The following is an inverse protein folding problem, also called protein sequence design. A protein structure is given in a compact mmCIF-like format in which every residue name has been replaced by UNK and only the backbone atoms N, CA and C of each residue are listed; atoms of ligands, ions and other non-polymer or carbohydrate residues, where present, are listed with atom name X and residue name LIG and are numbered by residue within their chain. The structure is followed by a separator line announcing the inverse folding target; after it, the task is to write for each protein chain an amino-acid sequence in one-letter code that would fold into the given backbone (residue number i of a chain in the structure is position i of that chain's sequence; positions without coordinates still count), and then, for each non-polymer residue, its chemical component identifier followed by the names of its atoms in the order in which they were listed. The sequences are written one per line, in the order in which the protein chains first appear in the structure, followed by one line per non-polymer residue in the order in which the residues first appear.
data_IF_395493340962
#
_entry.id   IF_395493340962
#
_cell.length_a   1.000
_cell.length_b   1.000
_cell.length_c   1.000
_cell.angle_alpha   90.00
_cell.angle_beta   90.00
_cell.angle_gamma   90.00
#
_symmetry.space_group_name_H-M   'P 1'
#
loop_
_entity.id
_entity.type
_entity.pdbx_description
1 polymer ?
#
# COMPACT_ATOMS: atom_id res chain seq x y z
N UNK A 1 1.89 0.31 39.88
CA UNK A 1 2.70 1.35 38.30
C UNK A 1 2.56 0.20 37.24
N UNK A 2 1.80 0.59 36.02
CA UNK A 2 2.33 -0.46 34.90
C UNK A 2 2.53 -0.11 33.77
N UNK A 3 3.64 -0.10 33.47
CA UNK A 3 4.85 0.28 32.58
C UNK A 3 3.76 0.52 31.25
N UNK A 4 4.08 1.08 30.48
CA UNK A 4 3.50 1.39 28.97
C UNK A 4 4.23 0.52 27.92
N UNK A 5 3.33 -0.32 27.64
CA UNK A 5 3.91 -0.90 26.03
C UNK A 5 5.16 -0.10 25.23
N UNK A 6 6.22 -0.83 24.89
CA UNK A 6 7.44 0.02 24.17
C UNK A 6 7.11 -0.12 22.90
N UNK A 7 5.97 0.20 22.18
CA UNK A 7 5.74 -0.03 20.67
C UNK A 7 4.90 1.11 20.66
N UNK A 8 4.22 2.38 21.01
CA UNK A 8 3.98 3.88 20.35
C UNK A 8 4.84 4.53 20.04
N UNK A 9 4.87 4.43 18.77
CA UNK A 9 5.82 5.20 18.10
C UNK A 9 5.13 6.95 18.65
N UNK A 10 6.37 7.29 19.01
CA UNK A 10 6.53 8.64 19.83
C UNK A 10 6.05 9.46 18.98
N UNK A 11 5.34 11.17 18.93
CA UNK A 11 5.16 11.78 18.27
C UNK A 11 6.14 12.28 17.55
N UNK A 12 7.55 12.35 18.05
CA UNK A 12 8.62 12.39 17.29
C UNK A 12 9.24 11.60 15.97
N UNK A 13 8.35 10.51 16.28
CA UNK A 13 8.99 9.67 14.76
C UNK A 13 7.86 10.30 13.22
N UNK A 14 6.85 11.04 13.95
CA UNK A 14 5.93 11.39 12.76
C UNK A 14 7.02 12.96 12.12
N UNK A 15 7.63 13.17 12.80
CA UNK A 15 8.15 14.23 12.25
C UNK A 15 9.46 14.01 10.57
N UNK A 16 9.72 12.80 10.86
CA UNK A 16 10.34 12.24 9.60
C UNK A 16 8.79 12.27 8.29
N UNK A 17 9.89 12.29 7.14
CA UNK A 17 9.08 12.43 6.08
C UNK A 17 8.78 11.01 5.25
N UNK A 18 9.44 9.82 5.51
CA UNK A 18 9.56 8.69 5.22
C UNK A 18 7.62 8.50 5.81
N UNK A 19 7.98 8.28 7.71
CA UNK A 19 6.64 7.71 8.35
C UNK A 19 5.38 8.61 8.14
N UNK A 20 5.38 9.89 7.77
CA UNK A 20 4.21 11.09 7.21
C UNK A 20 3.81 10.29 6.01
N UNK A 21 4.57 10.21 5.03
CA UNK A 21 4.34 9.77 4.02
C UNK A 21 3.57 8.27 3.66
N UNK A 22 4.13 7.37 4.43
CA UNK A 22 3.85 6.24 5.07
C UNK A 22 2.42 6.23 5.65
N UNK A 23 2.18 7.29 6.02
CA UNK A 23 0.49 6.95 7.18
C UNK A 23 -0.22 7.93 5.99
N UNK A 24 0.24 9.14 5.05
CA UNK A 24 -0.51 9.57 4.09
C UNK A 24 -1.07 8.83 3.29
N UNK A 25 -0.17 7.66 2.32
CA UNK A 25 -0.72 6.68 1.35
C UNK A 25 -1.36 5.83 2.10
N UNK A 26 -1.47 5.32 3.33
CA UNK A 26 -2.04 4.14 4.32
C UNK A 26 -3.77 4.86 4.08
N UNK A 27 -3.62 6.61 4.45
CA UNK A 27 -4.73 7.34 4.61
C UNK A 27 -5.86 7.55 3.16
N UNK A 28 -5.15 7.29 2.29
CA UNK A 28 -5.33 7.82 0.75
C UNK A 28 -5.96 6.83 0.14
N UNK A 29 -6.37 6.04 1.10
CA UNK A 29 -7.18 4.50 0.81
C UNK A 29 -8.97 4.92 1.25
N UNK A 30 -9.85 4.46 0.40
CA UNK A 30 -10.92 4.59 0.59
C UNK A 30 -11.74 3.46 1.63
N UNK A 31 -10.59 2.49 1.45
CA UNK A 31 -11.11 1.12 2.28
C UNK A 31 -10.63 1.12 3.43
N UNK A 32 -9.48 1.76 3.83
CA UNK A 32 -9.05 2.10 4.64
C UNK A 32 -10.05 2.25 6.34
N UNK A 33 -9.70 1.72 7.39
CA UNK A 33 -10.44 2.30 8.54
C UNK A 33 -9.38 3.56 8.63
N UNK A 34 -9.81 4.58 8.39
CA UNK A 34 -9.43 5.90 8.62
C UNK A 34 -8.95 6.26 10.31
N UNK A 35 -10.25 5.86 11.22
CA UNK A 35 -10.15 6.21 12.67
C UNK A 35 -9.52 4.95 13.32
N UNK A 36 -9.13 3.73 12.79
CA UNK A 36 -8.55 3.07 13.47
C UNK A 36 -7.36 3.31 12.75
N UNK A 37 -6.63 3.51 11.87
CA UNK A 37 -5.03 3.66 11.83
C UNK A 37 -4.73 4.89 12.16
N UNK A 38 -5.64 6.49 12.49
CA UNK A 38 -5.24 7.25 13.08
C UNK A 38 -4.93 6.88 14.84
N UNK A 39 -5.67 6.01 15.65
CA UNK A 39 -5.42 5.72 16.70
C UNK A 39 -4.76 4.77 17.10
N UNK A 40 -4.20 3.98 16.18
CA UNK A 40 -3.40 3.08 16.46
C UNK A 40 -1.77 4.31 16.31
N UNK A 41 -1.91 5.12 15.64
CA UNK A 41 -1.03 6.02 16.10
C UNK A 41 -0.67 7.02 16.89
N UNK A 42 -1.93 6.67 17.41
CA UNK A 42 -2.18 7.72 18.68
C UNK A 42 -2.60 9.05 18.13
N UNK A 43 -2.95 9.17 17.38
CA UNK A 43 -3.40 10.30 16.58
C UNK A 43 -5.27 10.50 16.55
N UNK A 44 -5.87 11.50 16.35
CA UNK A 44 -7.48 11.75 16.19
C UNK A 44 -7.13 12.72 14.97
N UNK A 45 -8.40 12.72 13.79
CA UNK A 45 -8.63 13.82 13.21
C UNK A 45 -7.92 14.87 12.85
N UNK A 46 -8.47 15.75 14.27
CA UNK A 46 -7.57 17.61 14.43
C UNK A 46 -6.21 17.32 14.26
N UNK A 47 -5.67 16.36 15.19
CA UNK A 47 -4.27 16.26 15.30
C UNK A 47 -3.53 15.75 13.61
N UNK A 48 -4.51 14.99 13.27
CA UNK A 48 -4.30 14.32 11.75
C UNK A 48 -3.88 15.58 10.79
N UNK A 49 -5.40 16.24 10.74
CA UNK A 49 -4.88 17.66 9.97
C UNK A 49 -3.63 18.66 10.48
N UNK A 50 -3.79 19.08 11.76
CA UNK A 50 -2.70 19.79 12.27
C UNK A 50 -1.29 19.48 11.53
N UNK A 51 -1.16 18.09 11.66
CA UNK A 51 0.35 17.57 11.02
C UNK A 51 0.69 17.53 9.45
N UNK A 52 -0.53 17.42 8.94
CA UNK A 52 -0.83 17.00 7.25
C UNK A 52 -0.67 18.98 6.87
N UNK A 53 -1.25 20.11 7.52
CA UNK A 53 -1.07 21.15 7.06
C UNK A 53 0.22 21.50 7.68
N UNK A 54 1.05 21.34 8.36
CA UNK A 54 2.42 21.44 8.52
C UNK A 54 3.41 20.94 7.67
N UNK A 55 3.19 19.80 7.07
CA UNK A 55 4.22 18.93 6.58
C UNK A 55 3.43 19.49 4.76
N UNK A 56 2.69 19.61 4.73
CA UNK A 56 2.06 20.43 3.40
C UNK A 56 2.95 22.16 3.11
N UNK A 57 2.73 23.01 4.14
CA UNK A 57 3.69 23.67 4.19
C UNK A 57 5.18 23.87 4.15
N UNK A 58 6.08 22.69 4.78
CA UNK A 58 7.39 22.69 4.61
C UNK A 58 7.57 21.65 3.46
N UNK A 59 7.16 20.92 2.84
CA UNK A 59 6.94 20.77 1.31
C UNK A 59 6.51 21.76 0.66
N UNK A 60 6.12 22.57 0.49
CA UNK A 60 5.76 23.67 -0.35
C UNK A 60 6.86 24.85 -0.17
N UNK A 61 7.25 24.94 0.90
CA UNK A 61 8.42 25.72 1.55
C UNK A 61 10.08 25.41 0.59
N UNK A 62 9.86 23.97 0.89
CA UNK A 62 10.67 23.44 -0.01
C UNK A 62 11.21 23.64 -1.59
N UNK A 63 10.03 23.50 -1.99
CA UNK A 63 10.01 23.64 -3.73
C UNK A 63 10.21 25.02 -3.94
N UNK A 64 9.79 25.93 -3.10
CA UNK A 64 10.10 27.10 -3.25
C UNK A 64 11.28 27.77 -3.11
N UNK A 65 12.13 27.08 -1.90
CA UNK A 65 13.69 27.45 -1.91
C UNK A 65 14.47 26.89 -2.95
N UNK A 66 14.40 25.56 -3.61
CA UNK A 66 15.28 25.60 -4.75
C UNK A 66 14.87 26.41 -6.48
N UNK A 67 14.90 27.89 -6.22
CA UNK A 67 14.16 28.71 -7.66
C UNK A 67 15.50 28.53 -8.83
N UNK A 68 16.10 27.93 -8.40
CA UNK A 68 17.17 28.48 -9.71
C UNK A 68 17.73 26.66 -9.90
N UNK A 69 17.71 25.58 -9.50
CA UNK A 69 18.13 24.57 -9.23
C UNK A 69 16.74 23.28 -10.28
N UNK A 70 17.27 22.64 -11.45
CA UNK A 70 17.02 21.93 -12.30
C UNK A 70 16.39 20.74 -11.15
N UNK A 71 15.58 20.67 -10.69
CA UNK A 71 15.53 19.51 -10.12
C UNK A 71 14.63 19.20 -8.70
N UNK A 72 13.79 18.53 -8.81
CA UNK A 72 12.84 18.16 -7.36
C UNK A 72 13.51 17.84 -5.94
N UNK A 73 13.12 19.32 -5.01
CA UNK A 73 13.76 19.18 -3.55
C UNK A 73 13.80 17.64 -2.65
N UNK A 74 14.99 17.63 -2.57
CA UNK A 74 15.58 15.98 -1.86
C UNK A 74 14.15 15.63 -0.68
N UNK A 75 13.51 16.61 -0.19
CA UNK A 75 12.50 16.21 0.78
C UNK A 75 10.90 16.01 -0.07
N UNK A 76 10.93 16.68 -1.22
CA UNK A 76 9.65 16.64 -1.95
C UNK A 76 9.64 15.51 -2.95
N UNK A 77 11.36 14.85 -3.04
CA UNK A 77 11.56 13.58 -3.59
C UNK A 77 11.39 12.28 -3.13
N UNK A 78 11.78 12.62 -1.55
CA UNK A 78 11.42 11.23 -0.81
C UNK A 78 10.48 11.38 -0.16
N UNK A 79 9.29 12.42 -0.04
CA UNK A 79 7.83 11.98 0.34
C UNK A 79 7.33 11.09 -1.31
N UNK A 80 7.47 11.95 -2.34
CA UNK A 80 6.92 11.15 -3.27
C UNK A 80 7.71 9.40 -3.69
N UNK A 81 8.69 9.08 -3.46
CA UNK A 81 9.45 8.11 -3.43
C UNK A 81 8.64 6.92 -2.78
N UNK A 82 8.64 7.39 -1.08
CA UNK A 82 8.05 6.36 -0.14
C UNK A 82 6.34 6.43 -0.42
N UNK A 83 5.92 7.32 -0.36
CA UNK A 83 4.07 7.66 -0.52
C UNK A 83 3.88 6.68 -1.98
N UNK A 84 4.84 6.64 -3.07
CA UNK A 84 4.83 5.95 -4.48
C UNK A 84 4.74 4.14 -3.76
N UNK A 85 5.96 4.16 -3.10
CA UNK A 85 6.54 2.59 -2.60
C UNK A 85 5.28 1.72 -1.77
N UNK A 86 4.47 2.66 -1.16
CA UNK A 86 3.79 1.90 -0.37
C UNK A 86 2.54 1.64 -0.60
N UNK A 87 1.55 2.69 -1.89
CA UNK A 87 0.90 2.50 -2.76
C UNK A 87 1.43 1.46 -3.69
N UNK A 88 2.39 1.08 -4.43
CA UNK A 88 2.46 0.29 -5.01
C UNK A 88 2.83 -1.25 -4.33
N UNK A 89 3.42 -1.66 -3.22
CA UNK A 89 3.33 -2.30 -2.09
C UNK A 89 2.01 -3.15 -1.55
N UNK A 90 1.07 -2.15 -1.52
CA UNK A 90 -0.42 -2.10 -1.39
C UNK A 90 -1.43 -2.89 -2.70
N UNK A 91 -1.07 -1.91 -4.27
CA UNK A 91 -1.59 -2.37 -5.18
C UNK A 91 -1.04 -4.37 -5.64
N UNK A 92 0.08 -4.36 -5.27
CA UNK A 92 0.65 -6.10 -5.26
C UNK A 92 0.01 -6.97 -4.20
N UNK A 93 -0.67 -6.26 -3.05
CA UNK A 93 -1.35 -6.72 -1.71
C UNK A 93 -2.64 -7.23 -1.95
N UNK A 94 -3.18 -6.11 -3.32
CA UNK A 94 -4.66 -6.31 -3.81
C UNK A 94 -5.55 -7.25 -4.26
N UNK A 95 -4.27 -8.49 -5.26
CA UNK A 95 -5.09 -9.47 -5.90
C UNK A 95 -5.54 -10.01 -5.34
N UNK A 96 -7.22 -10.02 -5.61
CA UNK A 96 -8.34 -10.82 -4.45
C UNK A 96 -8.35 -12.21 -4.78
N UNK A 97 -8.49 -12.70 -4.51
CA UNK A 97 -8.53 -14.48 -4.58
C UNK A 97 -9.71 -14.78 -6.11
N UNK A 98 -10.74 -14.18 -6.27
CA UNK A 98 -11.51 -14.05 -7.40
C UNK A 98 -10.82 -13.26 -8.42
N UNK A 99 -9.97 -12.24 -8.78
CA UNK A 99 -9.30 -12.14 -9.50
C UNK A 99 -7.82 -13.03 -9.83
N UNK A 100 -7.73 -13.43 -8.80
CA UNK A 100 -6.61 -14.48 -9.29
C UNK A 100 -6.99 -15.33 -10.08
N UNK A 101 -8.09 -16.27 -9.42
CA UNK A 101 -8.95 -17.50 -10.28
C UNK A 101 -9.12 -17.06 -11.59
N UNK A 102 -9.99 -15.51 -11.58
CA UNK A 102 -9.96 -15.49 -13.34
C UNK A 102 -8.44 -15.18 -13.69
N UNK A 103 -7.64 -14.97 -13.46
CA UNK A 103 -6.33 -14.73 -14.28
C UNK A 103 -6.06 -16.59 -14.68
N UNK A 104 -5.56 -17.19 -13.75
CA UNK A 104 -5.16 -18.40 -13.80
C UNK A 104 -6.30 -19.55 -14.50
N UNK A 105 -7.96 -19.29 -14.36
CA UNK A 105 -8.69 -19.90 -15.65
C UNK A 105 -8.46 -19.50 -17.29
N UNK A 106 -8.17 -18.38 -17.29
CA UNK A 106 -7.77 -17.39 -18.53
C UNK A 106 -6.34 -18.19 -19.52
N UNK A 107 -5.90 -18.59 -18.15
CA UNK A 107 -4.58 -18.76 -18.54
C UNK A 107 -4.59 -20.73 -18.97
N UNK A 108 -5.38 -21.16 -18.32
CA UNK A 108 -5.62 -22.82 -17.65
C UNK A 108 -6.24 -22.83 -19.43
N UNK A 109 -6.81 -22.15 -19.89
CA UNK A 109 -7.69 -22.22 -21.11
C UNK A 109 -6.85 -21.65 -22.84
N UNK A 110 -5.64 -22.09 -22.69
CA UNK A 110 -4.70 -21.12 -23.25
C UNK A 110 -4.40 -19.78 -23.83
N UNK A 111 -4.85 -19.06 -23.22
CA UNK A 111 -4.97 -17.46 -23.40
C UNK A 111 -3.60 -17.03 -22.96
N UNK A 112 -2.46 -16.41 -24.15
CA UNK A 112 -1.22 -15.97 -23.60
C UNK A 112 -1.49 -15.05 -22.37
N UNK A 113 -0.56 -15.37 -21.47
CA UNK A 113 -0.34 -14.53 -20.32
C UNK A 113 -0.36 -13.03 -20.27
N UNK A 114 0.31 -12.68 -21.81
CA UNK A 114 0.55 -10.85 -21.58
C UNK A 114 -0.77 -10.46 -21.66
N UNK A 115 -1.92 -11.31 -22.98
CA UNK A 115 -2.67 -11.24 -22.95
C UNK A 115 -3.79 -10.91 -21.99
N UNK A 116 -3.47 -12.17 -20.99
CA UNK A 116 -4.67 -12.07 -19.76
C UNK A 116 -4.43 -10.86 -19.00
N UNK A 117 -2.76 -10.45 -18.50
CA UNK A 117 -2.74 -9.83 -17.89
C UNK A 117 -3.16 -8.30 -17.81
N UNK A 118 -3.15 -7.78 -19.10
CA UNK A 118 -3.00 -6.68 -19.80
C UNK A 118 -4.76 -6.63 -19.92
N UNK A 119 -5.43 -7.57 -20.14
CA UNK A 119 -6.86 -7.52 -19.72
C UNK A 119 -7.62 -7.02 -18.41
N UNK A 120 -7.03 -7.73 -17.57
CA UNK A 120 -7.29 -7.57 -16.31
C UNK A 120 -6.49 -6.25 -15.26
N UNK A 121 -5.53 -5.66 -15.98
CA UNK A 121 -5.10 -4.54 -15.99
C UNK A 121 -4.09 -5.01 -14.45
N UNK A 122 -3.48 -6.46 -14.70
CA UNK A 122 -2.44 -6.73 -14.17
C UNK A 122 -1.00 -6.93 -14.24
N UNK A 123 0.00 -6.54 -13.33
CA UNK A 123 1.40 -6.92 -13.96
C UNK A 123 1.59 -7.95 -14.01
N UNK A 124 2.76 -8.75 -14.44
CA UNK A 124 3.56 -10.02 -14.27
C UNK A 124 3.67 -9.88 -12.53
N UNK A 125 4.45 -8.94 -12.60
CA UNK A 125 4.47 -8.97 -10.72
C UNK A 125 3.71 -9.53 -9.52
N UNK A 126 2.36 -8.95 -10.06
CA UNK A 126 1.23 -9.08 -9.19
C UNK A 126 0.67 -10.12 -9.38
N UNK A 127 0.44 -10.68 -10.55
CA UNK A 127 0.28 -12.39 -10.74
C UNK A 127 1.14 -13.61 -9.92
N UNK A 128 2.84 -13.23 -10.19
CA UNK A 128 3.08 -13.48 -9.12
C UNK A 128 3.27 -13.66 -7.28
N UNK A 129 3.40 -12.59 -7.06
CA UNK A 129 2.81 -12.31 -5.93
C UNK A 129 1.68 -13.12 -5.13
N UNK A 130 0.63 -12.54 -5.57
CA UNK A 130 -1.11 -13.23 -6.01
C UNK A 130 -0.50 -14.65 -5.97
N UNK A 131 0.30 -15.72 -6.64
CA UNK A 131 0.31 -16.93 -6.85
C UNK A 131 0.97 -17.29 -5.93
N UNK A 132 2.37 -16.49 -5.64
CA UNK A 132 2.86 -17.44 -4.51
C UNK A 132 2.01 -17.24 -3.33
N UNK A 133 1.27 -16.11 -2.50
CA UNK A 133 0.59 -15.90 -1.46
C UNK A 133 -0.73 -16.90 -1.16
N UNK A 134 -1.37 -16.80 -2.46
CA UNK A 134 -2.48 -17.48 -2.32
C UNK A 134 -2.68 -19.13 -2.32
N UNK A 135 -0.90 -19.85 -3.17
CA UNK A 135 -1.06 -21.35 -3.14
C UNK A 135 -0.42 -21.24 -1.80
N UNK A 136 0.23 -20.40 -0.87
CA UNK A 136 0.52 -20.49 0.38
C UNK A 136 -0.75 -21.07 1.32
N UNK A 137 -1.66 -19.89 1.20
CA UNK A 137 -3.04 -20.22 1.66
C UNK A 137 -3.88 -21.02 1.50
N UNK A 138 -3.53 -21.98 0.59
CA UNK A 138 -4.71 -22.84 -0.26
C UNK A 138 -4.23 -24.17 0.36
N UNK A 139 -2.40 -24.20 0.76
CA UNK A 139 -1.61 -25.38 1.26
C UNK A 139 -2.01 -25.25 2.98
N UNK A 140 -2.40 -24.46 3.62
CA UNK A 140 -3.17 -23.74 5.25
C UNK A 140 -4.17 -24.65 5.20
N UNK A 141 -5.05 -24.14 3.76
CA UNK A 141 -6.74 -24.07 4.24
C UNK A 141 -7.67 -24.81 3.09
N UNK A 142 -7.98 -25.98 3.14
CA UNK A 142 -8.90 -26.92 2.66
C UNK A 142 -10.49 -26.10 1.63
N UNK A 143 -11.00 -25.19 2.48
CA UNK A 143 -11.94 -24.60 2.03
C UNK A 143 -11.22 -23.83 0.38
N UNK A 144 -10.22 -23.09 0.65
CA UNK A 144 -9.86 -22.03 -0.58
C UNK A 144 -8.88 -23.11 -1.74
N UNK A 145 -8.67 -24.26 -1.26
CA UNK A 145 -8.18 -25.29 -2.61
C UNK A 145 -9.57 -25.91 -3.09
N UNK A 146 -10.51 -26.12 -2.46
CA UNK A 146 -11.59 -26.80 -2.99
C UNK A 146 -12.36 -25.67 -3.93
N UNK A 147 -12.30 -24.68 -3.49
CA UNK A 147 -12.54 -23.13 -4.36
C UNK A 147 -11.84 -23.43 -5.77
N UNK A 148 -10.51 -23.17 -5.48
CA UNK A 148 -9.59 -23.04 -6.75
C UNK A 148 -10.16 -24.16 -7.37
N UNK A 149 -9.89 -25.49 -7.28
CA UNK A 149 -10.53 -26.78 -7.79
C UNK A 149 -11.64 -26.62 -8.64
N UNK A 150 -12.71 -26.67 -7.85
CA UNK A 150 -13.77 -25.99 -8.64
C UNK A 150 -13.72 -24.96 -9.61
N UNK A 151 -13.40 -23.65 -9.31
CA UNK A 151 -13.12 -22.77 -10.52
C UNK A 151 -12.27 -23.10 -11.90
N UNK A 152 -11.04 -24.12 -11.29
CA UNK A 152 -10.83 -24.89 -12.82
C UNK A 152 -11.11 -25.41 -13.32
N UNK A 153 -12.20 -26.43 -12.97
CA UNK A 153 -12.53 -27.56 -13.42
C UNK A 153 -13.28 -26.90 -14.80
#
# INVERSE_FOLDING_TARGET
MNEPPRDALDARDLDDVEVYATLAAQLADPSADRAALLAAHGLDEERWEALDDAWQARLSEADDEDGEDVGVPPLVAAYAETFARVQRARARSELTFDRFLEAARAMKRGTDMATVLSRLDLTLEDYLSAQQRWTAAMLEDEELMARFQRAMK
#
